data_IF_532864160186
#
_entry.id   IF_532864160186
#
_cell.length_a   1.000
_cell.length_b   1.000
_cell.length_c   1.000
_cell.angle_alpha   90.00
_cell.angle_beta   90.00
_cell.angle_gamma   90.00
#
_symmetry.space_group_name_H-M   'P 1'
#
loop_
_entity.id
_entity.type
_entity.pdbx_description
1 polymer ?
#
# COMPACT_ATOMS: atom_id res chain seq x y z
N UNK A 1 -8.42 -5.06 -34.20
CA UNK A 1 -8.48 -4.83 -32.57
C UNK A 1 -9.58 -3.97 -32.33
N UNK A 2 -10.91 -4.19 -32.31
CA UNK A 2 -12.04 -3.69 -31.67
C UNK A 2 -11.88 -3.28 -30.22
N UNK A 3 -11.69 -2.23 -29.93
CA UNK A 3 -11.86 -1.76 -28.63
C UNK A 3 -13.60 -2.35 -27.90
N UNK A 4 -13.40 -2.58 -26.81
CA UNK A 4 -14.69 -2.88 -26.30
C UNK A 4 -15.68 -2.07 -25.69
N UNK A 5 -16.38 -1.97 -26.89
CA UNK A 5 -17.43 -0.20 -26.29
C UNK A 5 -18.28 -0.39 -25.36
N UNK A 6 -17.71 -1.74 -24.91
CA UNK A 6 -19.26 -1.83 -22.98
C UNK A 6 -17.69 -2.11 -21.81
N UNK A 7 -16.60 -1.41 -22.28
CA UNK A 7 -15.11 -1.90 -21.03
C UNK A 7 -16.18 -1.32 -19.66
N UNK A 8 -16.41 -1.86 -18.77
CA UNK A 8 -16.96 -1.15 -17.49
C UNK A 8 -15.30 -1.02 -16.41
N UNK A 9 -15.38 0.72 -16.87
CA UNK A 9 -14.66 1.73 -15.85
C UNK A 9 -14.86 1.65 -14.36
N UNK A 10 -16.16 2.08 -14.83
CA UNK A 10 -16.78 2.43 -13.30
C UNK A 10 -17.18 0.69 -12.04
N UNK A 11 -16.65 0.63 -10.98
CA UNK A 11 -17.09 -0.11 -10.47
C UNK A 11 -18.59 0.15 -9.95
N UNK A 12 -19.13 0.87 -9.84
CA UNK A 12 -20.52 1.76 -9.16
C UNK A 12 -21.19 0.75 -9.95
N UNK A 13 -21.47 0.95 -11.02
CA UNK A 13 -22.27 0.06 -12.47
C UNK A 13 -22.34 -1.42 -11.77
N UNK A 14 -21.98 -1.95 -11.09
CA UNK A 14 -21.50 -3.41 -10.64
C UNK A 14 -22.66 -3.51 -9.24
N UNK A 15 -22.87 -4.81 -9.42
CA UNK A 15 -23.97 -4.91 -8.77
C UNK A 15 -23.08 -5.46 -7.33
N UNK A 16 -23.51 -5.69 -5.89
CA UNK A 16 -22.70 -5.43 -5.26
C UNK A 16 -22.00 -6.37 -4.51
N UNK A 17 -22.72 -8.01 -5.08
CA UNK A 17 -22.33 -9.16 -5.06
C UNK A 17 -20.63 -9.22 -5.76
N UNK A 18 -20.77 -8.47 -6.90
CA UNK A 18 -20.04 -8.55 -7.86
C UNK A 18 -18.28 -7.62 -7.58
N UNK A 19 -18.92 -6.23 -6.97
CA UNK A 19 -17.87 -5.21 -6.44
C UNK A 19 -17.25 -6.22 -5.25
N UNK A 20 -17.73 -6.91 -3.76
CA UNK A 20 -17.35 -7.80 -2.93
C UNK A 20 -16.29 -8.40 -3.71
N UNK A 21 -16.62 -9.40 -4.66
CA UNK A 21 -15.97 -9.95 -5.33
C UNK A 21 -14.37 -9.69 -5.85
N UNK A 22 -14.50 -8.35 -6.75
CA UNK A 22 -13.85 -7.54 -7.19
C UNK A 22 -12.90 -7.45 -5.87
N UNK A 23 -13.56 -6.70 -4.92
CA UNK A 23 -12.52 -6.04 -3.95
C UNK A 23 -11.18 -7.28 -3.41
N UNK A 24 -12.82 -8.61 -3.05
CA UNK A 24 -11.66 -9.66 -2.55
C UNK A 24 -10.52 -10.20 -3.11
N UNK A 25 -10.73 -10.03 -4.62
CA UNK A 25 -9.46 -10.16 -5.75
C UNK A 25 -8.75 -9.59 -5.64
N UNK A 26 -8.82 -8.01 -5.27
CA UNK A 26 -7.85 -6.92 -5.47
C UNK A 26 -6.88 -7.14 -4.11
N UNK A 27 -7.63 -7.71 -2.96
CA UNK A 27 -6.73 -7.90 -1.83
C UNK A 27 -5.92 -8.71 -2.35
N UNK A 28 -6.34 -9.87 -2.66
CA UNK A 28 -5.03 -10.97 -2.95
C UNK A 28 -4.00 -10.39 -3.51
N UNK A 29 -4.56 -9.86 -4.71
CA UNK A 29 -3.36 -9.54 -5.62
C UNK A 29 -2.53 -8.59 -5.35
N UNK A 30 -2.60 -7.38 -4.47
CA UNK A 30 -1.70 -6.54 -3.51
C UNK A 30 -0.98 -7.27 -2.33
N UNK A 31 -1.94 -8.37 -1.45
CA UNK A 31 -1.30 -9.06 -0.66
C UNK A 31 0.20 -9.74 -0.91
N UNK A 32 0.31 -10.09 -2.23
CA UNK A 32 1.85 -10.31 -2.67
C UNK A 32 3.01 -9.60 -2.28
N UNK A 33 2.82 -8.46 -2.85
CA UNK A 33 3.79 -7.02 -2.37
C UNK A 33 4.09 -6.96 -0.74
N UNK A 34 2.68 -6.81 -0.30
CA UNK A 34 2.86 -6.74 1.25
C UNK A 34 3.15 -7.52 2.39
N UNK A 35 3.06 -8.53 1.64
CA UNK A 35 3.74 -9.86 2.68
C UNK A 35 5.13 -9.67 2.26
N UNK A 36 5.43 -9.51 1.16
CA UNK A 36 6.88 -10.10 0.28
C UNK A 36 8.11 -9.48 0.94
N UNK A 37 7.58 -8.21 0.74
CA UNK A 37 8.48 -6.71 1.75
C UNK A 37 9.13 -6.88 3.12
N UNK A 38 8.30 -7.37 4.38
CA UNK A 38 8.60 -7.33 5.30
C UNK A 38 9.06 -8.87 5.50
N UNK A 39 8.75 -9.74 4.90
CA UNK A 39 9.15 -10.74 5.11
C UNK A 39 11.01 -11.38 4.49
N UNK A 40 11.30 -9.95 3.15
CA UNK A 40 12.22 -10.41 3.28
C UNK A 40 12.92 -9.38 4.24
N UNK A 41 12.77 -8.13 4.54
CA UNK A 41 12.82 -7.41 5.35
C UNK A 41 13.51 -7.75 6.82
N UNK A 42 12.42 -8.65 7.79
CA UNK A 42 12.54 -9.04 8.48
C UNK A 42 11.20 -7.75 9.42
N UNK A 43 10.67 -7.19 8.31
CA UNK A 43 9.63 -6.73 9.25
C UNK A 43 8.69 -7.57 9.86
N UNK A 44 7.70 -6.92 10.60
CA UNK A 44 6.55 -7.84 11.01
C UNK A 44 5.13 -7.65 10.16
N UNK A 45 5.30 -8.91 9.24
CA UNK A 45 3.63 -9.02 8.26
C UNK A 45 2.55 -8.91 8.91
N UNK A 46 2.07 -9.20 10.23
CA UNK A 46 0.99 -8.78 10.94
C UNK A 46 0.76 -7.54 10.94
N UNK A 47 1.77 -6.60 11.11
CA UNK A 47 1.78 -5.43 11.32
C UNK A 47 1.53 -4.56 10.07
N UNK A 48 2.38 -4.62 9.13
CA UNK A 48 2.78 -4.32 7.74
C UNK A 48 0.91 -4.43 6.92
N UNK A 49 0.57 -5.73 7.23
CA UNK A 49 -0.96 -6.42 6.84
C UNK A 49 -2.09 -5.01 7.70
N UNK A 50 -1.79 -4.73 8.47
CA UNK A 50 -2.87 -4.08 9.36
C UNK A 50 -2.76 -2.77 9.04
N UNK A 51 -1.17 -2.20 8.85
CA UNK A 51 -1.14 -0.46 8.42
C UNK A 51 -1.60 -0.41 7.16
N UNK A 52 -1.25 -1.40 6.31
CA UNK A 52 -1.53 -1.37 4.84
C UNK A 52 -3.15 -1.10 5.11
N UNK A 53 -3.58 -1.81 5.24
CA UNK A 53 -5.06 -1.58 5.84
C UNK A 53 -5.56 -0.44 6.05
N UNK A 54 -5.91 0.11 7.42
CA UNK A 54 -5.65 1.38 8.12
C UNK A 54 -5.37 2.04 7.11
N UNK A 55 -3.99 2.13 6.80
CA UNK A 55 -3.71 3.42 6.33
C UNK A 55 -4.21 3.62 4.61
N UNK A 56 -4.96 2.73 4.42
CA UNK A 56 -6.00 3.07 2.96
C UNK A 56 -7.39 2.88 2.89
N UNK A 57 -7.56 2.80 4.13
CA UNK A 57 -8.94 3.52 5.07
C UNK A 57 -8.80 4.73 5.55
N UNK A 58 -8.16 5.14 6.09
CA UNK A 58 -7.35 6.63 6.33
C UNK A 58 -7.11 7.67 4.85
N UNK A 59 -6.67 6.86 3.84
CA UNK A 59 -6.42 7.65 2.57
C UNK A 59 -7.70 7.96 2.39
N UNK A 60 -8.66 7.18 2.20
CA UNK A 60 -9.77 7.22 1.46
C UNK A 60 -10.38 8.06 2.13
N UNK A 61 -10.43 7.76 3.84
CA UNK A 61 -10.89 9.25 3.91
C UNK A 61 -10.84 10.55 4.30
N UNK A 62 -9.06 10.75 3.84
CA UNK A 62 -8.64 12.10 3.95
C UNK A 62 -8.67 12.51 2.28
N UNK A 63 -9.11 11.72 1.39
CA UNK A 63 -9.29 11.64 0.04
C UNK A 63 -11.06 11.60 -0.48
N UNK A 64 -11.68 11.78 0.25
CA UNK A 64 -12.83 11.51 0.52
C UNK A 64 -13.48 10.98 -0.77
N UNK A 65 -13.00 9.62 -0.91
CA UNK A 65 -13.16 8.62 -1.74
C UNK A 65 -12.77 8.80 -3.11
N UNK A 66 -12.34 9.94 -3.38
CA UNK A 66 -11.75 10.77 -5.01
C UNK A 66 -11.44 9.37 -6.04
N UNK A 67 -9.82 9.10 -4.82
CA UNK A 67 -8.86 8.47 -5.38
C UNK A 67 -9.28 6.97 -5.07
N UNK A 68 -9.49 5.69 -5.84
CA UNK A 68 -9.35 4.48 -5.54
C UNK A 68 -7.91 4.05 -5.40
N UNK A 69 -7.49 4.14 -4.21
CA UNK A 69 -5.59 3.46 -4.10
C UNK A 69 -5.59 2.54 -2.48
N UNK A 70 -4.73 1.39 -3.06
CA UNK A 70 -4.20 0.57 -2.29
C UNK A 70 -3.08 1.00 -1.61
N UNK A 71 -2.89 1.09 -0.36
CA UNK A 71 -1.63 1.62 0.03
C UNK A 71 -0.89 -0.04 0.87
N UNK A 72 -0.13 -0.42 -0.37
CA UNK A 72 0.87 -1.86 0.08
C UNK A 72 2.78 -1.06 0.34
N UNK A 73 3.60 -2.21 0.73
CA UNK A 73 4.53 -2.24 1.22
C UNK A 73 5.30 -1.77 -0.19
N UNK A 74 6.08 -0.64 -0.26
CA UNK A 74 7.21 -0.52 -1.27
C UNK A 74 8.81 -0.98 -1.52
N UNK A 75 8.67 -1.92 -2.71
CA UNK A 75 9.36 -2.22 -3.09
C UNK A 75 11.24 -1.63 -3.43
N UNK A 76 11.03 -0.10 -3.17
CA UNK A 76 12.39 0.87 -3.41
C UNK A 76 12.85 0.78 -1.60
N UNK A 77 11.77 0.44 -0.70
CA UNK A 77 12.65 0.49 0.81
C UNK A 77 13.45 -0.90 1.38
N UNK A 78 13.73 -1.58 -0.15
CA UNK A 78 13.90 -3.50 0.64
C UNK A 78 15.78 -3.26 0.60
N UNK A 79 16.16 -2.57 -0.16
CA UNK A 79 17.57 -2.14 -0.42
C UNK A 79 18.31 -1.48 0.54
N UNK A 80 17.65 0.24 1.44
CA UNK A 80 17.71 0.54 2.27
C UNK A 80 17.84 0.11 3.61
N UNK A 81 16.20 -0.57 3.86
CA UNK A 81 16.50 -1.39 5.33
C UNK A 81 17.11 -2.57 5.30
N UNK A 82 17.69 -3.58 3.97
CA UNK A 82 18.97 -4.52 4.51
C UNK A 82 20.30 -3.60 4.73
N UNK A 83 20.42 -2.46 4.12
CA UNK A 83 21.63 -2.02 4.03
C UNK A 83 21.65 -1.23 6.03
N UNK A 84 20.86 -0.55 6.08
CA UNK A 84 20.84 -0.36 7.60
C UNK A 84 20.27 -1.47 8.34
N UNK A 85 20.02 -2.25 8.35
CA UNK A 85 19.64 -3.60 9.38
C UNK A 85 20.52 -4.14 9.48
N UNK A 86 22.00 -4.10 8.33
CA UNK A 86 23.09 -5.04 8.20
C UNK A 86 24.08 -4.32 9.47
N UNK A 87 24.11 -2.89 9.44
CA UNK A 87 25.18 -2.21 10.13
C UNK A 87 24.53 -1.87 11.46
N UNK A 88 23.30 -1.62 11.61
CA UNK A 88 23.12 -0.99 12.86
C UNK A 88 21.62 -0.94 13.47
N UNK A 89 21.25 -2.15 12.63
CA UNK A 89 19.99 -3.13 13.69
C UNK A 89 18.90 -2.91 12.78
N UNK A 90 17.60 -3.57 12.95
CA UNK A 90 16.57 -2.88 12.56
C UNK A 90 15.99 -1.84 12.91
N UNK A 91 15.94 -1.53 14.39
CA UNK A 91 15.20 -0.44 15.33
C UNK A 91 15.71 0.44 14.14
N UNK A 92 17.08 1.25 13.61
CA UNK A 92 17.33 2.22 13.04
C UNK A 92 16.35 2.36 11.73
N UNK A 93 16.44 1.01 11.08
CA UNK A 93 15.86 1.18 9.47
C UNK A 93 13.85 1.27 10.04
N UNK A 94 13.54 1.01 11.09
CA UNK A 94 12.28 1.41 11.23
C UNK A 94 11.90 2.63 11.95
N UNK A 95 13.31 3.36 12.67
CA UNK A 95 13.51 5.23 12.88
C UNK A 95 13.34 6.04 11.49
N UNK A 96 14.36 4.88 10.36
CA UNK A 96 14.33 4.99 9.36
C UNK A 96 12.98 5.57 7.93
N UNK A 97 12.28 4.55 8.24
CA UNK A 97 10.70 4.38 7.73
C UNK A 97 9.80 5.82 8.56
N UNK A 98 10.09 5.82 9.45
CA UNK A 98 8.90 7.07 10.32
C UNK A 98 9.76 8.43 9.81
N UNK A 99 10.78 8.47 9.18
CA UNK A 99 11.62 9.80 9.16
C UNK A 99 10.56 10.00 7.56
N UNK A 100 10.97 8.75 6.99
CA UNK A 100 10.81 8.85 5.23
C UNK A 100 9.11 9.85 4.85
N UNK A 101 8.03 8.86 6.24
CA UNK A 101 6.79 9.32 6.31
C UNK A 101 6.81 10.78 6.68
N UNK A 102 7.62 11.30 7.62
CA UNK A 102 7.45 13.18 7.64
C UNK A 102 7.80 13.33 6.91
N UNK A 103 9.28 12.97 6.04
CA UNK A 103 9.30 13.78 4.88
C UNK A 103 8.25 13.51 3.75
N UNK A 104 7.32 12.47 3.45
CA UNK A 104 6.39 12.71 2.50
C UNK A 104 5.28 13.83 2.92
N UNK A 105 4.95 14.19 4.25
CA UNK A 105 3.93 15.00 5.21
C UNK A 105 4.39 16.58 4.72
N UNK A 106 5.58 16.54 4.67
CA UNK A 106 6.29 18.20 4.67
C UNK A 106 6.12 18.61 3.18
N UNK A 107 6.37 17.10 2.12
CA UNK A 107 6.54 17.57 0.81
C UNK A 107 4.89 17.64 0.43
N UNK A 108 4.23 17.19 1.19
CA UNK A 108 2.30 17.11 0.38
C UNK A 108 1.84 18.69 1.34
N UNK A 109 2.54 19.41 2.42
CA UNK A 109 2.42 20.48 2.80
C UNK A 109 3.14 21.97 1.80
N UNK A 110 4.53 21.66 1.28
CA UNK A 110 5.01 22.51 0.27
C UNK A 110 4.22 22.85 -0.93
N UNK A 111 3.57 21.35 -1.90
CA UNK A 111 2.98 21.43 -3.00
C UNK A 111 1.57 21.67 -2.93
#
# INVERSE_FOLDING_TARGET
MAVNEHAITDVTQLSKAKMITLGVQHTFTMFGATVLVPIITGLDVSASLFLAGVGTLLFHLITKGQVPAFLGSSFAFIAPILAVAGTHGLEYARGGIVVAGFVYLILAALM
#
